data_IF_222259785735
#
_entry.id   IF_222259785735
#
_cell.length_a   1.000
_cell.length_b   1.000
_cell.length_c   1.000
_cell.angle_alpha   90.00
_cell.angle_beta   90.00
_cell.angle_gamma   90.00
#
_symmetry.space_group_name_H-M   'P 1'
#
loop_
_entity.id
_entity.type
_entity.pdbx_description
1 polymer ?
#
# COMPACT_ATOMS: atom_id res chain seq x y z
N UNK A 1 -5.26 -10.45 15.97
CA UNK A 1 -5.44 -9.80 14.73
C UNK A 1 -4.27 -9.62 13.84
N UNK A 2 -4.42 -9.83 12.71
CA UNK A 2 -3.30 -8.90 11.91
C UNK A 2 -3.31 -7.54 11.12
N UNK A 3 -2.39 -6.86 11.63
CA UNK A 3 -2.48 -5.63 10.58
C UNK A 3 -1.72 -5.62 9.72
N UNK A 4 -1.76 -4.18 8.71
CA UNK A 4 -0.92 -4.97 7.27
C UNK A 4 -0.81 -3.28 7.14
N UNK A 5 0.37 -2.65 6.35
CA UNK A 5 0.45 -1.30 6.08
C UNK A 5 -1.06 -1.12 4.78
N UNK A 6 -1.80 -0.08 5.07
CA UNK A 6 -2.53 0.02 4.28
C UNK A 6 -1.85 1.85 3.33
N UNK A 7 -1.64 1.82 2.25
CA UNK A 7 -1.28 2.74 1.34
C UNK A 7 -2.45 3.15 0.63
N UNK A 8 -2.65 4.69 0.53
CA UNK A 8 -3.75 5.15 -0.27
C UNK A 8 -3.11 6.34 -1.27
N UNK A 9 -3.36 6.29 -2.30
CA UNK A 9 -2.71 6.99 -3.56
C UNK A 9 -3.93 7.98 -4.00
N UNK A 10 -4.33 8.96 -3.29
CA UNK A 10 -5.37 9.89 -4.01
C UNK A 10 -5.00 10.05 -5.50
N UNK A 11 -5.95 10.14 -6.08
CA UNK A 11 -6.04 10.39 -8.02
C UNK A 11 -5.97 11.84 -7.84
N UNK A 12 -4.67 12.03 -8.22
CA UNK A 12 -4.10 12.98 -9.40
C UNK A 12 -3.25 13.69 -9.60
N UNK A 13 -3.00 13.89 -10.80
CA UNK A 13 -1.52 14.11 -12.22
C UNK A 13 -0.86 12.59 -12.01
N UNK A 14 -0.53 12.57 -13.63
CA UNK A 14 0.12 11.22 -13.72
C UNK A 14 1.41 10.91 -12.62
N UNK A 15 1.69 10.16 -12.90
CA UNK A 15 3.45 9.54 -12.29
C UNK A 15 3.41 9.22 -10.75
N UNK A 16 2.97 9.42 -9.39
CA UNK A 16 2.81 9.76 -8.26
C UNK A 16 3.48 8.44 -7.99
N UNK A 17 4.48 8.03 -7.51
CA UNK A 17 5.21 7.34 -6.58
C UNK A 17 5.62 7.54 -5.11
N UNK A 18 5.40 6.02 -4.44
CA UNK A 18 5.27 5.94 -3.07
C UNK A 18 6.47 4.80 -2.58
N UNK A 19 7.63 5.30 -2.12
CA UNK A 19 8.63 3.93 -1.68
C UNK A 19 8.62 3.66 -0.31
N UNK A 20 8.05 2.14 -0.03
CA UNK A 20 8.80 1.57 1.38
C UNK A 20 10.09 2.01 1.38
N UNK A 21 10.92 2.75 2.51
CA UNK A 21 11.82 3.06 2.96
C UNK A 21 12.61 1.80 4.37
N UNK A 22 13.55 1.77 4.27
CA UNK A 22 14.59 1.13 5.01
C UNK A 22 15.88 1.90 5.22
N UNK A 23 15.18 2.74 6.37
CA UNK A 23 16.67 3.73 7.25
C UNK A 23 17.37 3.23 8.43
N UNK A 24 18.74 2.96 8.65
CA UNK A 24 19.23 2.16 9.52
C UNK A 24 19.46 3.44 10.87
N UNK A 25 18.31 2.98 11.92
CA UNK A 25 18.59 3.47 13.20
C UNK A 25 17.57 3.70 13.77
N UNK A 26 16.73 3.49 13.51
CA UNK A 26 15.09 3.76 14.79
C UNK A 26 14.95 1.98 14.97
N UNK A 27 14.51 2.04 16.42
CA UNK A 27 14.03 0.95 17.06
C UNK A 27 12.77 0.21 16.42
N UNK A 28 12.84 -1.28 16.41
CA UNK A 28 11.74 -1.90 16.19
C UNK A 28 11.09 -1.45 14.23
N UNK A 29 12.47 -1.06 13.56
CA UNK A 29 12.31 -0.83 12.40
C UNK A 29 11.88 -2.75 11.86
N UNK A 30 10.70 -2.53 10.88
CA UNK A 30 10.63 -3.35 10.14
C UNK A 30 10.78 -3.47 8.52
N UNK A 31 11.31 -4.68 7.58
CA UNK A 31 10.80 -4.49 6.41
C UNK A 31 10.11 -4.81 6.25
N UNK A 32 9.03 -3.87 4.98
CA UNK A 32 7.54 -3.80 4.30
C UNK A 32 7.82 -3.92 3.06
N UNK A 33 7.29 -4.66 2.29
CA UNK A 33 7.25 -4.89 0.98
C UNK A 33 5.65 -4.65 0.43
N UNK A 34 5.03 -3.84 -0.21
CA UNK A 34 4.02 -3.91 -1.11
C UNK A 34 3.96 -5.32 -1.61
N UNK A 35 2.49 -5.93 -1.88
CA UNK A 35 2.11 -7.15 -2.18
C UNK A 35 1.05 -6.66 -3.35
N UNK A 36 1.56 -7.46 -4.95
CA UNK A 36 0.68 -7.08 -5.49
C UNK A 36 -0.68 -7.49 -6.00
N UNK A 37 -1.00 -8.33 -4.96
CA UNK A 37 -2.50 -9.66 -4.94
C UNK A 37 -3.13 -8.91 -4.83
N UNK A 38 -3.18 -7.75 -3.76
CA UNK A 38 -3.95 -6.47 -3.04
C UNK A 38 -4.20 -5.16 -3.95
N UNK A 39 -2.76 -5.06 -4.61
CA UNK A 39 -3.11 -3.93 -5.47
C UNK A 39 -3.97 -3.21 -6.28
N UNK A 40 -4.90 -1.89 -5.96
CA UNK A 40 -5.60 -1.84 -7.30
C UNK A 40 -4.77 -1.68 -8.78
N UNK A 41 -5.67 -1.79 -9.54
CA UNK A 41 -5.45 -2.44 -10.92
C UNK A 41 -4.28 -0.78 -12.13
N UNK A 42 -4.92 0.04 -11.15
CA UNK A 42 -4.32 1.58 -11.59
C UNK A 42 -3.08 1.73 -10.38
N UNK A 43 -2.49 0.69 -9.64
CA UNK A 43 -1.62 0.54 -9.02
C UNK A 43 -0.27 -0.75 -9.34
N UNK A 44 0.77 0.43 -9.88
CA UNK A 44 1.78 -0.51 -10.31
C UNK A 44 3.00 -0.75 -9.35
N UNK A 45 3.30 -2.22 -8.76
CA UNK A 45 4.46 -2.22 -7.74
C UNK A 45 5.56 -2.83 -8.88
N UNK A 46 6.83 -2.15 -8.32
CA UNK A 46 8.06 -2.61 -8.31
C UNK A 46 8.53 -3.75 -8.34
N UNK A 47 9.43 -4.55 -9.02
CA UNK A 47 9.95 -5.73 -9.13
C UNK A 47 10.70 -6.08 -7.34
N UNK A 48 11.00 -4.80 -7.31
CA UNK A 48 11.35 -5.04 -5.51
C UNK A 48 10.55 -4.84 -4.63
N UNK A 49 9.23 -4.53 -4.77
CA UNK A 49 7.81 -4.66 -3.80
C UNK A 49 8.09 -3.39 -3.46
N UNK A 50 9.12 -2.57 -3.17
CA UNK A 50 9.03 -1.37 -2.16
C UNK A 50 8.85 -0.28 -3.13
N UNK A 51 8.82 0.10 -3.94
CA UNK A 51 7.53 1.20 -4.60
C UNK A 51 6.32 0.72 -5.64
N UNK A 52 5.30 1.59 -4.95
CA UNK A 52 3.78 1.48 -5.48
C UNK A 52 3.44 3.12 -6.88
N UNK A 53 3.70 3.09 -8.15
CA UNK A 53 3.57 3.94 -8.59
C UNK A 53 1.79 4.00 -9.28
N UNK A 54 1.33 5.21 -9.62
CA UNK A 54 -0.32 5.19 -9.71
C UNK A 54 0.01 5.08 -11.77
N UNK A 55 -0.90 4.77 -11.97
CA UNK A 55 -1.37 4.84 -13.40
C UNK A 55 -2.64 5.01 -13.90
N UNK A 56 -3.04 6.22 -15.39
CA UNK A 56 -4.03 6.28 -15.34
C UNK A 56 -4.96 5.13 -16.05
N UNK A 57 -3.94 4.27 -16.80
CA UNK A 57 -4.89 3.24 -17.30
C UNK A 57 -4.93 1.74 -16.27
N UNK A 58 -5.85 0.92 -16.07
CA UNK A 58 -6.06 0.02 -14.65
C UNK A 58 -5.34 -1.02 -15.97
N UNK A 59 -4.31 -1.69 -15.41
CA UNK A 59 -3.59 -2.82 -15.46
C UNK A 59 -4.42 -4.02 -15.81
N UNK A 60 -4.23 -4.94 -16.97
CA UNK A 60 -4.96 -6.10 -16.98
C UNK A 60 -3.80 -7.27 -16.17
N UNK A 61 -4.65 -7.60 -14.81
CA UNK A 61 -4.08 -8.17 -13.75
C UNK A 61 -5.66 -8.83 -13.68
N UNK A 62 -5.41 -10.19 -13.27
CA UNK A 62 -6.45 -11.02 -12.87
C UNK A 62 -7.60 -10.40 -11.07
N UNK A 63 -8.75 -10.37 -11.31
CA UNK A 63 -9.22 -10.00 -10.01
C UNK A 63 -8.97 -11.32 -9.03
N UNK A 64 -9.09 -11.00 -7.42
CA UNK A 64 -8.99 -11.93 -6.85
C UNK A 64 -9.30 -11.02 -5.24
N UNK A 65 -10.05 -12.17 -4.57
CA UNK A 65 -10.24 -11.73 -3.20
C UNK A 65 -9.85 -10.49 -2.57
N UNK A 66 -8.34 -10.73 -2.78
CA UNK A 66 -7.66 -9.63 -1.75
C UNK A 66 -7.31 -8.50 -2.19
N UNK A 67 -7.86 -8.22 -3.76
CA UNK A 67 -7.59 -7.41 -4.48
C UNK A 67 -8.71 -5.61 -4.13
N UNK A 68 -7.99 -4.82 -4.00
CA UNK A 68 -8.63 -3.58 -3.90
C UNK A 68 -9.14 -3.21 -5.19
N UNK A 69 -10.78 -2.74 -5.65
CA UNK A 69 -11.26 -2.55 -6.76
C UNK A 69 -11.86 -1.25 -6.78
N UNK A 70 -12.24 -0.69 -5.95
CA UNK A 70 -13.13 0.74 -5.63
C UNK A 70 -11.94 1.91 -5.07
N UNK A 71 -11.36 1.48 -4.37
CA UNK A 71 -10.08 2.67 -3.88
C UNK A 71 -8.86 2.11 -4.22
N UNK A 72 -8.07 3.26 -4.85
CA UNK A 72 -6.28 2.99 -5.24
C UNK A 72 -5.75 2.61 -4.10
N UNK A 73 -5.89 1.50 -3.55
CA UNK A 73 -5.24 1.01 -2.56
C UNK A 73 -4.22 -0.16 -2.56
N UNK A 74 -3.69 -0.51 -2.04
CA UNK A 74 -2.44 -1.58 -1.88
C UNK A 74 -2.15 -2.02 -0.18
N UNK A 75 -1.97 -3.45 0.53
CA UNK A 75 -0.95 -3.41 1.37
C UNK A 75 0.40 -3.81 1.09
N UNK A 76 1.09 -4.00 2.06
CA UNK A 76 2.24 -3.99 2.41
C UNK A 76 1.96 -5.53 3.53
N UNK A 77 3.34 -6.26 3.22
CA UNK A 77 3.92 -7.53 3.92
C UNK A 77 4.74 -7.28 4.53
N UNK A 78 5.17 -8.27 5.64
CA UNK A 78 4.50 -9.44 6.32
C UNK A 78 3.54 -8.28 7.02
N UNK A 79 2.37 -9.64 7.94
CA UNK A 79 1.58 -8.69 8.67
C UNK A 79 2.00 -8.94 9.77
N UNK A 80 1.32 -8.10 11.31
CA UNK A 80 1.92 -7.81 12.70
C UNK A 80 0.69 -8.67 13.73
N UNK A 81 0.99 -9.10 14.05
CA UNK A 81 0.20 -9.63 15.18
C UNK A 81 0.21 -9.51 16.40
N UNK A 82 1.71 -8.61 17.39
CA UNK A 82 1.98 -8.55 18.22
C UNK A 82 3.23 -7.85 18.27
N UNK A 83 3.80 -6.89 19.02
CA UNK A 83 4.98 -5.97 19.02
C UNK A 83 4.50 -4.88 18.63
N UNK A 84 5.77 -4.25 18.87
CA UNK A 84 6.28 -2.39 18.12
C UNK A 84 6.90 -2.69 17.05
N UNK A 85 6.41 -2.03 16.07
CA UNK A 85 7.02 -2.48 14.41
C UNK A 85 6.95 -0.81 14.11
N UNK A 86 7.73 -0.79 13.28
CA UNK A 86 8.18 1.04 12.15
C UNK A 86 8.76 0.90 11.60
N UNK A 87 8.17 1.47 10.22
CA UNK A 87 8.01 1.51 9.20
C UNK A 87 8.39 3.25 8.20
N UNK A 88 8.88 3.30 7.35
CA UNK A 88 9.05 5.07 6.67
C UNK A 88 8.31 4.65 5.23
N UNK A 89 7.67 5.65 4.92
CA UNK A 89 7.65 5.64 3.51
C UNK A 89 7.95 7.00 3.13
N UNK A 90 8.43 6.69 2.00
CA UNK A 90 8.52 8.14 1.27
C UNK A 90 7.66 8.49 -0.37
N UNK A 91 6.98 9.80 -0.08
CA UNK A 91 6.40 10.19 -1.03
C UNK A 91 6.99 10.87 -1.92
N UNK A 92 7.14 11.16 -3.02
CA UNK A 92 7.55 12.18 -3.97
C UNK A 92 6.77 13.48 -3.65
N UNK A 93 6.72 14.37 -4.96
CA UNK A 93 5.68 15.75 -5.19
C UNK A 93 4.33 15.29 -5.03
N UNK A 94 3.88 14.39 -4.21
CA UNK A 94 2.79 13.93 -4.18
C UNK A 94 1.47 14.63 -3.07
N UNK A 95 0.72 15.70 -3.50
CA UNK A 95 0.48 16.23 -2.61
C UNK A 95 -1.44 15.73 -1.18
N UNK A 96 -1.59 14.34 -1.94
CA UNK A 96 -3.10 13.56 -1.07
C UNK A 96 -2.24 11.72 -1.26
N UNK A 97 -1.62 11.81 -0.64
CA UNK A 97 -1.23 10.42 -0.17
C UNK A 97 -1.80 10.04 1.41
N UNK A 98 -1.86 8.56 1.75
CA UNK A 98 -2.62 8.50 2.74
C UNK A 98 -1.67 7.25 3.09
N UNK A 99 -0.50 6.99 4.06
CA UNK A 99 -0.50 5.78 4.71
C UNK A 99 -1.04 5.39 6.24
N UNK A 100 -1.57 4.14 6.56
CA UNK A 100 -2.00 3.58 8.00
C UNK A 100 -1.99 2.37 7.62
N UNK A 101 -2.56 1.57 9.13
CA UNK A 101 -3.06 0.14 9.41
C UNK A 101 -4.22 0.13 8.83
N UNK A 102 -4.44 -1.48 8.31
CA UNK A 102 -5.52 -2.12 8.28
C UNK A 102 -5.54 -3.38 8.83
N UNK A 103 -6.71 -3.80 9.03
CA UNK A 103 -7.00 -5.11 9.61
C UNK A 103 -6.52 -6.49 8.34
N UNK A 104 -6.13 -7.83 8.35
CA UNK A 104 -5.98 -8.61 7.05
C UNK A 104 -7.37 -8.29 6.53
N UNK A 105 -8.39 -8.36 7.27
CA UNK A 105 -9.90 -8.40 7.30
C UNK A 105 -10.79 -7.22 6.40
N UNK A 106 -9.97 -6.47 6.59
CA UNK A 106 -10.46 -4.78 5.96
C UNK A 106 -11.23 -5.13 4.60
N UNK A 107 -12.14 -4.93 4.26
CA UNK A 107 -13.58 -5.04 3.02
C UNK A 107 -12.79 -4.65 2.32
N UNK A 108 -12.71 -5.07 0.55
CA UNK A 108 -11.76 -5.42 -0.76
C UNK A 108 -12.79 -4.55 -1.32
N UNK A 109 -14.03 -4.44 -1.25
CA UNK A 109 -14.93 -4.57 -2.90
C UNK A 109 -15.77 -3.24 -2.76
N UNK A 110 -15.98 -2.92 -1.48
CA UNK A 110 -16.20 -1.41 -1.28
C UNK A 110 -15.62 -0.38 -1.05
N UNK A 111 -16.02 0.82 -1.24
CA UNK A 111 -15.24 2.36 -1.17
C UNK A 111 -14.84 1.85 1.07
N UNK A 112 -13.63 2.15 0.94
CA UNK A 112 -12.77 1.92 2.06
C UNK A 112 -13.33 3.00 2.72
N UNK A 113 -14.03 2.63 4.34
CA UNK A 113 -14.20 4.31 4.66
C UNK A 113 -12.75 4.16 6.14
N UNK A 114 -12.20 5.21 6.11
CA UNK A 114 -11.37 5.59 7.27
C UNK A 114 -11.74 5.99 8.16
N UNK A 115 -11.30 5.33 9.35
CA UNK A 115 -12.20 5.64 10.57
C UNK A 115 -11.33 5.49 11.61
#
# INVERSE_FOLDING_TARGET
MTWLLLCLLAQYENGGKVLALSSSAKPYKTSVRFDPKTAHPNLVVSQDKKTVTWVQEAQSVPDNPERFNSTPCLLGSPGFTSGKHYWEVEYGNQRELAAGVARKSVKRKDHLRLT
#
